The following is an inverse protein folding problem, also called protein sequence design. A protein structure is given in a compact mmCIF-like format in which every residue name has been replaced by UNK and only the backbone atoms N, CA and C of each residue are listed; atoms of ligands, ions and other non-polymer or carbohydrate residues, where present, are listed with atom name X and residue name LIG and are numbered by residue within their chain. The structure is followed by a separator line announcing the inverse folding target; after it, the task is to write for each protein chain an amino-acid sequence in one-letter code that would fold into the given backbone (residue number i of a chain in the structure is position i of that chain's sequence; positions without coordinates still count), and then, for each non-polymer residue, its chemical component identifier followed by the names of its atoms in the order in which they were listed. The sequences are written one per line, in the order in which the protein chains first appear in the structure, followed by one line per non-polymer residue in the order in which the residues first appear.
data_IF_136681784546
#
_entry.id   IF_136681784546
#
_cell.length_a   1.000
_cell.length_b   1.000
_cell.length_c   1.000
_cell.angle_alpha   90.00
_cell.angle_beta   90.00
_cell.angle_gamma   90.00
#
_symmetry.space_group_name_H-M   'P 1'
#
loop_
_entity.id
_entity.type
_entity.pdbx_description
1 polymer ?
#
# COMPACT_ATOMS: atom_id res chain seq x y z
N UNK A 1 11.31 -11.53 10.73
CA UNK A 1 11.32 -12.39 9.37
C UNK A 1 11.45 -11.89 8.74
N UNK A 2 12.33 -12.27 7.55
CA UNK A 2 12.94 -11.24 6.42
C UNK A 2 11.47 -11.51 5.17
N UNK A 3 11.82 -10.20 4.81
CA UNK A 3 10.78 -9.94 3.63
C UNK A 3 11.81 -10.14 2.24
N UNK A 4 11.42 -11.19 1.38
CA UNK A 4 12.09 -11.13 0.50
C UNK A 4 11.05 -9.79 -0.30
N UNK A 5 11.65 -8.70 -1.05
CA UNK A 5 11.87 -8.03 -1.92
C UNK A 5 11.00 -8.25 -2.99
N UNK A 6 11.91 -9.69 -3.65
CA UNK A 6 11.71 -9.87 -5.00
C UNK A 6 9.93 -10.47 -4.61
N UNK A 7 9.83 -11.08 -3.69
CA UNK A 7 8.50 -11.90 -3.43
C UNK A 7 7.49 -10.80 -3.16
N UNK A 8 7.38 -9.58 -2.97
CA UNK A 8 6.35 -9.10 -2.69
C UNK A 8 6.08 -7.96 -4.52
N UNK A 9 7.28 -8.21 -5.25
CA UNK A 9 6.65 -7.56 -6.74
C UNK A 9 6.46 -8.36 -6.87
N UNK A 10 6.74 -9.83 -6.77
CA UNK A 10 5.93 -10.94 -7.71
C UNK A 10 4.30 -11.41 -7.62
N UNK A 11 4.53 -11.02 -6.12
CA UNK A 11 2.80 -11.09 -5.10
C UNK A 11 1.92 -9.99 -5.59
N UNK A 12 2.14 -8.62 -5.86
CA UNK A 12 2.09 -7.73 -6.73
C UNK A 12 1.37 -7.75 -8.09
N UNK A 13 2.49 -8.05 -8.49
CA UNK A 13 2.31 -8.37 -10.12
C UNK A 13 1.32 -9.51 -10.60
N UNK A 14 1.37 -10.73 -9.90
CA UNK A 14 0.69 -11.57 -9.78
C UNK A 14 -1.25 -10.98 -9.65
N UNK A 15 -1.17 -9.92 -9.16
CA UNK A 15 -2.92 -9.53 -9.33
C UNK A 15 -3.02 -9.17 -10.35
N UNK A 16 -2.34 -8.77 -11.25
CA UNK A 16 -2.91 -7.94 -12.92
C UNK A 16 -3.37 -9.12 -13.45
N UNK A 17 -4.91 -8.61 -14.09
CA UNK A 17 -5.54 -9.74 -14.25
C UNK A 17 -6.59 -10.40 -13.62
N UNK A 18 -6.44 -10.25 -12.19
CA UNK A 18 -7.19 -10.56 -11.41
C UNK A 18 -8.18 -9.80 -10.81
N UNK A 19 -7.28 -8.49 -10.35
CA UNK A 19 -8.08 -7.41 -9.70
C UNK A 19 -8.48 -6.41 -10.73
N UNK A 20 -9.54 -6.37 -10.96
CA UNK A 20 -10.15 -5.81 -12.46
C UNK A 20 -10.47 -4.12 -12.14
N UNK A 21 -11.47 -4.00 -11.16
CA UNK A 21 -12.13 -2.97 -10.57
C UNK A 21 -11.45 -1.88 -9.47
N UNK A 22 -11.95 -1.22 -9.20
CA UNK A 22 -11.30 -0.15 -7.94
C UNK A 22 -12.59 0.06 -7.23
N UNK A 23 -13.47 -0.47 -6.16
CA UNK A 23 -14.22 -0.13 -5.02
C UNK A 23 -13.78 0.21 -3.95
N UNK A 24 -13.74 1.51 -3.44
CA UNK A 24 -13.72 2.02 -2.67
C UNK A 24 -14.85 2.35 -1.12
N UNK A 25 -15.79 1.10 -2.06
CA UNK A 25 -16.58 1.29 -0.47
C UNK A 25 -16.38 0.33 1.01
N UNK A 26 -17.38 1.18 1.36
CA UNK A 26 -17.03 0.76 3.01
C UNK A 26 -17.55 -0.57 3.39
N UNK A 27 -16.35 -1.75 3.70
CA UNK A 27 -17.17 -2.87 3.73
C UNK A 27 -16.67 -3.70 5.16
N UNK A 28 -17.25 -4.36 5.91
CA UNK A 28 -17.07 -5.06 6.84
C UNK A 28 -16.40 -6.63 6.53
N UNK A 29 -14.96 -6.62 6.88
CA UNK A 29 -13.73 -7.89 6.97
C UNK A 29 -14.38 -8.95 8.13
N UNK A 30 -13.54 -9.95 7.52
CA UNK A 30 -13.39 -10.72 8.76
C UNK A 30 -12.13 -10.05 9.45
N UNK A 31 -11.80 -10.91 10.40
CA UNK A 31 -10.39 -10.17 10.90
C UNK A 31 -10.07 -11.39 12.09
N UNK A 32 -8.48 -11.64 11.91
CA UNK A 32 -7.83 -11.16 11.05
C UNK A 32 -7.56 -11.28 9.48
N UNK A 33 -6.91 -11.63 8.50
CA UNK A 33 -6.56 -11.76 7.16
C UNK A 33 -7.98 -11.36 6.53
N UNK A 34 -8.76 -10.32 6.86
CA UNK A 34 -10.04 -10.03 5.91
C UNK A 34 -9.61 -9.31 4.52
N UNK A 35 -10.28 -9.35 3.66
CA UNK A 35 -10.32 -9.02 2.20
C UNK A 35 -11.77 -9.09 1.56
N UNK A 36 -12.24 -8.28 0.70
CA UNK A 36 -12.84 -8.21 -0.40
C UNK A 36 -12.24 -8.67 -1.42
N UNK A 37 -13.40 -9.46 -2.23
CA UNK A 37 -13.14 -10.34 -2.95
C UNK A 37 -12.11 -9.50 -4.41
N UNK A 38 -11.02 -10.97 -4.34
CA UNK A 38 -10.32 -10.36 -5.43
C UNK A 38 -10.44 -9.30 -6.62
N UNK A 39 -11.54 -9.78 -7.40
CA UNK A 39 -11.88 -8.76 -8.79
C UNK A 39 -11.92 -7.66 -8.36
N UNK A 40 -11.92 -6.97 -7.51
CA UNK A 40 -11.99 -5.39 -6.98
C UNK A 40 -10.84 -5.60 -5.71
N UNK A 41 -11.13 -4.21 -5.58
CA UNK A 41 -9.92 -3.96 -4.14
C UNK A 41 -9.99 -2.28 -4.44
N UNK A 42 -8.84 -1.34 -3.67
CA UNK A 42 -8.23 -0.21 -4.02
C UNK A 42 -6.51 -0.23 -3.97
N UNK A 43 -6.28 1.20 -3.78
CA UNK A 43 -4.70 1.22 -3.84
C UNK A 43 -3.90 0.47 -2.95
N UNK A 44 -4.31 0.31 -1.63
CA UNK A 44 -3.79 -0.03 -0.76
C UNK A 44 -4.01 -1.64 -0.68
N UNK A 45 -4.94 -2.29 -1.43
CA UNK A 45 -5.44 -3.61 -1.44
C UNK A 45 -4.05 -4.42 -1.82
N UNK A 46 -3.20 -4.06 -3.02
CA UNK A 46 -2.55 -4.29 -3.85
C UNK A 46 -1.09 -4.89 -2.88
N UNK A 47 -0.79 -3.69 -1.95
CA UNK A 47 0.33 -4.01 -0.94
C UNK A 47 -0.34 -5.07 0.10
N UNK A 48 -1.55 -4.82 1.05
CA UNK A 48 -1.75 -5.62 1.68
C UNK A 48 -1.82 -7.00 1.13
N UNK A 49 -2.45 -7.45 0.00
CA UNK A 49 -2.57 -8.87 -0.22
C UNK A 49 -1.16 -9.33 -0.84
N UNK A 50 -0.05 -8.71 -1.45
CA UNK A 50 1.18 -8.91 -1.30
C UNK A 50 1.59 -9.09 -0.92
N UNK A 51 2.07 -8.94 0.77
CA UNK A 51 2.17 -8.94 2.10
C UNK A 51 1.97 -9.77 2.35
N UNK A 52 0.35 -10.82 2.84
CA UNK A 52 0.19 -11.64 3.26
C UNK A 52 0.34 -12.58 2.70
N UNK A 53 1.23 -12.77 1.16
CA UNK A 53 1.70 -13.89 1.28
C UNK A 53 2.75 -14.90 1.53
N UNK A 54 3.56 -13.13 2.08
CA UNK A 54 5.01 -13.96 2.65
C UNK A 54 4.67 -13.62 4.33
N UNK A 55 2.80 -13.93 4.78
CA UNK A 55 2.87 -13.67 5.77
C UNK A 55 2.70 -12.58 6.82
N UNK A 56 2.59 -11.19 6.10
CA UNK A 56 2.65 -10.23 6.69
C UNK A 56 1.08 -9.54 6.88
N UNK A 57 0.35 -9.72 7.95
CA UNK A 57 -0.90 -9.20 7.87
C UNK A 57 -0.88 -7.70 8.43
N UNK A 58 -1.07 -6.78 7.19
CA UNK A 58 -1.15 -5.00 7.43
C UNK A 58 -2.63 -4.87 8.40
N UNK A 59 -3.70 -5.73 8.15
CA UNK A 59 -5.03 -5.02 8.85
C UNK A 59 -4.63 -5.77 10.46
N UNK A 60 -3.64 -6.43 10.70
CA UNK A 60 -3.45 -6.98 12.12
C UNK A 60 -2.65 -6.25 12.68
N UNK A 61 -1.93 -6.08 12.08
CA UNK A 61 -0.32 -5.17 12.50
C UNK A 61 -0.91 -4.12 12.56
N UNK A 62 -1.49 -3.47 12.15
CA UNK A 62 -1.94 -1.47 11.77
C UNK A 62 -3.03 -1.75 13.19
N UNK A 63 -4.10 -2.21 12.89
CA UNK A 63 -5.11 -2.31 14.11
C UNK A 63 -4.38 -2.81 15.64
N UNK A 64 -3.88 -3.69 15.83
CA UNK A 64 -2.90 -3.66 16.94
C UNK A 64 -2.03 -2.59 17.57
N UNK A 65 -1.06 -1.65 16.71
CA UNK A 65 -0.13 -0.78 16.59
C UNK A 65 -1.64 0.44 17.47
N UNK A 66 -2.53 0.66 16.50
CA UNK A 66 -3.66 1.78 16.45
C UNK A 66 -4.14 1.25 17.84
N UNK A 67 -4.59 -0.23 18.25
CA UNK A 67 -5.33 0.00 19.65
C UNK A 67 -4.48 0.76 20.65
N UNK A 68 -3.36 0.87 20.92
CA UNK A 68 -2.22 1.01 21.52
C UNK A 68 -1.97 2.63 21.50
N UNK A 69 -1.64 3.16 20.30
CA UNK A 69 -1.38 4.03 19.75
C UNK A 69 -2.26 5.01 19.08
N UNK A 70 -3.17 5.07 19.53
CA UNK A 70 -4.53 5.77 18.29
C UNK A 70 -4.23 7.32 18.11
N UNK A 71 -3.73 7.85 19.12
CA UNK A 71 -3.01 9.45 18.68
C UNK A 71 -2.20 9.92 17.88
N UNK A 72 -1.49 8.40 17.55
CA UNK A 72 -0.25 8.78 16.92
C UNK A 72 -0.60 8.92 15.06
N UNK A 73 -1.92 8.18 14.85
CA UNK A 73 -2.39 8.18 13.56
C UNK A 73 -2.90 9.45 13.42
N UNK A 74 -3.22 9.45 12.24
CA UNK A 74 -3.82 10.59 11.67
C UNK A 74 -5.60 10.81 12.04
N UNK A 75 -5.56 11.96 12.70
CA UNK A 75 -7.51 12.26 12.97
C UNK A 75 -7.84 12.45 11.72
N UNK A 76 -8.44 12.48 10.68
CA UNK A 76 -9.03 12.95 10.04
C UNK A 76 -10.28 12.77 9.41
N UNK A 77 -10.36 11.10 10.13
CA UNK A 77 -12.03 10.65 9.65
C UNK A 77 -13.13 10.65 10.96
N UNK A 78 -12.56 11.08 11.94
CA UNK A 78 -14.05 11.44 13.33
C UNK A 78 -13.51 10.31 13.74
N UNK A 79 -12.97 9.40 13.77
CA UNK A 79 -13.43 7.80 14.31
C UNK A 79 -12.63 8.52 16.15
N UNK A 80 -13.24 7.78 17.01
CA UNK A 80 -12.79 8.00 18.54
C UNK A 80 -12.24 6.84 18.51
N UNK A 81 -12.24 5.65 17.95
CA UNK A 81 -11.51 4.22 17.94
C UNK A 81 -10.95 3.71 16.83
N UNK A 82 -9.95 2.56 16.68
CA UNK A 82 -9.41 1.86 15.60
C UNK A 82 -10.77 1.47 14.86
N UNK A 83 -10.90 1.29 13.69
CA UNK A 83 -11.77 0.49 12.52
C UNK A 83 -11.34 -0.55 12.35
N UNK A 84 -11.01 -1.46 12.30
CA UNK A 84 -10.27 -2.97 11.77
C UNK A 84 -10.63 -3.27 10.10
N UNK A 85 -11.97 -2.58 9.73
CA UNK A 85 -12.57 -2.79 8.14
C UNK A 85 -12.22 -1.84 7.13
N UNK A 86 -11.73 -0.33 8.07
CA UNK A 86 -10.96 0.48 7.17
C UNK A 86 -9.65 0.80 7.47
N UNK A 87 -8.86 1.08 8.41
CA UNK A 87 -7.59 1.87 8.74
C UNK A 87 -6.61 1.50 8.39
N UNK A 88 -6.33 -0.12 7.86
CA UNK A 88 -5.35 -0.58 7.09
C UNK A 88 -5.51 -0.39 5.87
N UNK A 89 -6.45 -0.11 5.52
CA UNK A 89 -6.95 0.35 3.27
C UNK A 89 -6.61 1.80 3.47
N UNK A 90 -6.10 2.78 4.66
CA UNK A 90 -6.34 3.95 4.65
C UNK A 90 -4.54 4.66 4.27
N UNK A 91 -3.99 5.23 3.30
CA UNK A 91 -2.72 5.39 2.96
C UNK A 91 -1.83 5.97 3.70
N UNK A 92 -2.85 7.36 4.50
CA UNK A 92 -1.76 7.74 6.12
C UNK A 92 -2.19 6.97 6.77
N UNK A 93 -2.95 6.17 7.09
CA UNK A 93 -2.23 5.24 8.34
C UNK A 93 -1.62 3.70 7.96
N UNK A 94 -1.00 4.06 6.85
CA UNK A 94 -0.09 2.92 6.53
C UNK A 94 1.51 3.49 6.66
N UNK A 95 1.04 4.98 5.75
CA UNK A 95 2.46 6.03 6.34
C UNK A 95 2.65 5.77 7.60
N UNK A 96 1.99 5.86 8.08
CA UNK A 96 2.46 6.42 9.93
C UNK A 96 2.77 5.10 10.44
N UNK A 97 1.75 4.00 10.37
CA UNK A 97 2.68 2.65 10.34
C UNK A 97 4.35 2.17 10.11
N UNK A 98 4.44 2.82 8.41
CA UNK A 98 5.80 2.11 8.08
C UNK A 98 6.96 3.48 9.05
N UNK A 99 6.40 4.77 8.82
CA UNK A 99 7.36 5.48 9.94
C UNK A 99 7.76 5.13 11.09
N UNK A 100 6.37 4.71 12.15
CA UNK A 100 6.64 4.31 13.37
C UNK A 100 7.46 3.03 13.59
N UNK A 101 7.51 2.07 12.25
CA UNK A 101 8.56 0.95 12.45
C UNK A 101 9.97 1.12 11.76
N UNK A 102 10.09 2.57 11.50
CA UNK A 102 11.40 3.00 11.09
C UNK A 102 11.53 2.56 9.35
N UNK A 103 10.91 2.01 8.62
CA UNK A 103 10.96 1.62 7.01
C UNK A 103 10.90 3.25 6.50
N UNK A 104 10.88 4.24 6.85
CA UNK A 104 11.12 5.43 5.96
C UNK A 104 12.67 5.33 5.54
N UNK A 105 12.27 6.08 4.16
CA UNK A 105 13.79 6.27 3.08
C UNK A 105 13.96 6.89 2.86
N UNK A 106 15.29 8.31 3.33
CA UNK A 106 14.50 10.08 2.49
C UNK A 106 15.85 9.94 1.48
N UNK A 107 16.19 9.03 0.61
CA UNK A 107 17.12 8.85 -0.73
C UNK A 107 16.01 8.90 -1.53
N UNK A 108 16.21 8.92 -2.89
CA UNK A 108 15.33 9.04 -4.08
C UNK A 108 16.13 7.19 -4.63
N UNK A 109 16.76 6.51 -4.31
CA UNK A 109 16.51 5.36 -4.50
C UNK A 109 15.81 4.30 -4.78
N UNK A 110 15.30 4.48 -5.45
CA UNK A 110 13.49 3.82 -5.62
C UNK A 110 14.16 2.24 -6.50
N UNK A 111 14.34 1.14 -5.05
CA UNK A 111 14.44 -0.40 -5.75
C UNK A 111 13.08 -1.14 -5.28
N UNK A 112 13.32 -2.20 -6.24
CA UNK A 112 12.42 -2.94 -6.45
C UNK A 112 11.53 -3.80 -4.71
N UNK A 113 10.36 -3.61 -4.87
CA UNK A 113 9.88 -4.11 -3.25
C UNK A 113 9.29 -3.04 -2.27
N UNK A 114 10.33 -1.61 -3.03
CA UNK A 114 9.94 -0.41 -1.86
C UNK A 114 8.63 -0.11 -1.95
N UNK A 115 7.69 0.57 -0.81
CA UNK A 115 6.48 1.44 -1.14
C UNK A 115 6.42 2.78 -1.19
N UNK A 116 5.64 3.38 -2.08
CA UNK A 116 6.10 5.10 -2.47
C UNK A 116 4.35 5.13 -2.37
N UNK A 117 4.70 6.50 -1.89
CA UNK A 117 3.21 7.28 -1.63
C UNK A 117 3.00 8.36 -2.38
N UNK A 118 1.97 9.40 -3.04
CA UNK A 118 1.61 10.00 -3.94
C UNK A 118 0.57 11.32 -3.32
N UNK A 119 0.75 12.50 -3.52
CA UNK A 119 -0.58 12.95 -3.60
C UNK A 119 -0.85 13.28 -4.93
N UNK A 120 -2.38 13.12 -5.17
CA UNK A 120 -2.63 13.10 -6.57
C UNK A 120 -3.67 14.52 -7.02
N UNK A 121 -3.50 15.38 -5.50
CA UNK A 121 -3.91 16.72 -5.60
C UNK A 121 -5.57 16.14 -5.30
N UNK A 122 -6.49 17.73 -4.71
CA UNK A 122 -7.78 17.47 -4.11
C UNK A 122 -8.31 16.74 -3.04
N UNK A 123 -7.14 16.37 -1.99
CA UNK A 123 -7.12 15.77 -1.12
C UNK A 123 -6.92 13.94 -1.22
N UNK A 124 -6.48 13.37 -2.91
CA UNK A 124 -6.44 12.46 -3.01
C UNK A 124 -4.92 11.70 -2.92
N UNK A 125 -5.25 10.44 -2.40
CA UNK A 125 -3.74 9.90 -1.71
C UNK A 125 -3.67 8.55 -2.66
N UNK A 126 -2.11 8.29 -2.85
CA UNK A 126 -2.10 6.67 -3.28
C UNK A 126 -0.77 6.33 -3.05
N UNK A 127 -1.09 4.73 -2.95
CA UNK A 127 0.20 4.05 -2.80
C UNK A 127 0.14 2.67 -3.78
N UNK A 128 1.56 2.27 -3.94
CA UNK A 128 2.18 1.62 -4.87
C UNK A 128 3.19 0.81 -4.66
N UNK A 129 3.60 -0.18 -5.47
CA UNK A 129 4.88 -0.74 -5.13
C UNK A 129 6.14 -0.69 -6.13
N UNK A 130 7.20 -0.41 -6.19
CA UNK A 130 8.44 -0.36 -6.38
C UNK A 130 8.79 -2.03 -7.55
N UNK A 131 8.29 -1.86 -8.99
CA UNK A 131 8.62 -2.94 -9.71
C UNK A 131 10.10 -3.18 -10.00
N UNK A 132 10.69 -3.88 -10.09
CA UNK A 132 11.77 -4.88 -10.81
C UNK A 132 12.06 -4.43 -12.23
N UNK A 133 10.74 -3.85 -12.92
CA UNK A 133 10.84 -3.55 -14.43
C UNK A 133 11.43 -2.19 -14.45
N UNK A 134 11.70 -1.59 -15.41
CA UNK A 134 12.19 0.08 -15.78
C UNK A 134 12.08 0.42 -16.86
N UNK A 135 11.89 1.64 -17.13
CA UNK A 135 11.57 2.17 -18.63
C UNK A 135 12.52 1.73 -19.39
N UNK A 136 12.51 1.81 -20.88
CA UNK A 136 13.67 1.73 -21.77
C UNK A 136 14.53 2.93 -21.58
N UNK A 137 14.05 3.77 -21.92
CA UNK A 137 15.03 5.29 -22.30
C UNK A 137 15.41 5.96 -21.05
N UNK A 138 14.67 6.25 -20.26
CA UNK A 138 14.79 6.46 -18.69
C UNK A 138 15.48 5.72 -17.58
N UNK A 139 15.13 4.36 -17.56
CA UNK A 139 15.34 3.71 -16.66
C UNK A 139 14.68 3.62 -15.13
N UNK A 140 13.30 4.40 -15.29
CA UNK A 140 12.56 4.40 -14.54
C UNK A 140 11.99 3.54 -14.21
N UNK A 141 11.72 3.12 -12.74
CA UNK A 141 11.26 2.16 -12.18
C UNK A 141 9.73 2.47 -12.64
N UNK A 142 8.80 0.82 -13.02
CA UNK A 142 7.67 0.79 -13.13
C UNK A 142 6.85 0.71 -11.73
N UNK A 143 5.33 1.24 -11.43
CA UNK A 143 4.87 0.62 -10.21
C UNK A 143 3.92 -0.08 -10.63
N UNK A 144 3.45 -1.01 -9.56
CA UNK A 144 2.41 -2.01 -9.46
C UNK A 144 1.58 -0.75 -8.42
N UNK A 145 0.16 -0.99 -8.81
CA UNK A 145 -1.04 -0.56 -8.28
C UNK A 145 -2.13 -0.58 -9.11
N UNK A 146 -3.13 -0.19 -8.39
CA UNK A 146 -4.65 0.30 -8.67
C UNK A 146 -4.96 1.90 -8.26
N UNK A 147 -5.43 2.33 -9.36
CA UNK A 147 -5.49 3.89 -9.81
C UNK A 147 -6.89 4.23 -10.13
N UNK A 148 -7.77 3.09 -10.39
CA UNK A 148 -9.03 2.65 -10.52
C UNK A 148 -9.39 1.98 -11.83
N UNK A 149 -8.75 1.17 -12.65
CA UNK A 149 -8.67 0.49 -13.23
C UNK A 149 -8.19 -1.52 -13.06
N UNK A 150 -8.52 -1.20 -11.83
CA UNK A 150 -7.81 -2.75 -11.27
C UNK A 150 -6.39 -2.70 -11.28
N UNK A 151 -5.61 -3.64 -10.72
CA UNK A 151 -3.91 -3.68 -10.68
C UNK A 151 -3.61 -3.19 -11.99
N UNK A 152 -2.47 -2.61 -12.39
CA UNK A 152 -1.41 -2.74 -13.03
C UNK A 152 -0.02 -2.16 -13.00
N UNK A 153 0.83 -2.18 -13.79
CA UNK A 153 1.92 -2.11 -13.49
C UNK A 153 2.30 -0.65 -14.66
N UNK A 154 2.72 0.20 -14.22
CA UNK A 154 2.90 1.76 -14.61
C UNK A 154 3.86 2.25 -14.99
N UNK A 155 4.18 3.57 -15.52
CA UNK A 155 5.64 4.27 -15.68
C UNK A 155 4.57 5.76 -14.87
N UNK A 156 4.74 5.46 -13.41
CA UNK A 156 3.96 6.91 -12.74
C UNK A 156 4.65 7.45 -11.51
N UNK A 157 5.81 7.01 -11.29
CA UNK A 157 6.82 7.10 -10.20
C UNK A 157 7.20 8.96 -9.87
N UNK A 158 7.07 9.67 -11.08
CA UNK A 158 7.17 11.30 -11.16
C UNK A 158 6.24 11.55 -11.77
N UNK A 159 4.96 10.97 -11.79
CA UNK A 159 3.54 11.91 -12.38
C UNK A 159 2.90 12.62 -11.29
N UNK A 160 3.25 12.29 -10.10
CA UNK A 160 2.41 12.74 -9.23
C UNK A 160 3.15 13.15 -7.85
N UNK A 161 3.20 13.84 -7.33
CA UNK A 161 4.36 14.48 -5.96
C UNK A 161 4.38 13.34 -5.33
N UNK A 162 5.51 12.78 -4.62
CA UNK A 162 5.96 11.88 -4.00
C UNK A 162 5.18 12.47 -2.48
N UNK A 163 5.07 11.76 -1.63
CA UNK A 163 4.95 12.07 -0.71
C UNK A 163 5.84 11.34 0.74
N UNK A 164 5.95 10.14 0.36
CA UNK A 164 6.40 8.84 1.06
C UNK A 164 6.92 7.90 0.13
N UNK A 165 8.26 6.92 0.96
CA UNK A 165 9.01 6.56 0.47
C UNK A 165 9.73 5.03 1.68
N UNK A 166 9.44 4.12 1.67
CA UNK A 166 9.41 3.20 2.40
C UNK A 166 10.24 1.69 1.87
N UNK A 167 11.02 1.56 2.62
CA UNK A 167 11.72 -0.06 2.43
C UNK A 167 11.43 -0.67 3.86
N UNK A 168 10.68 -2.02 3.79
CA UNK A 168 9.84 -2.53 4.55
C UNK A 168 11.14 -3.62 4.96
N UNK A 169 11.74 -4.45 6.07
CA UNK A 169 12.95 -4.72 6.73
C UNK A 169 12.28 -6.33 6.69
#
# INVERSE_FOLDING_TARGET
MHLETNGTVRDARGQIGKTLLYDPAYTQLNYPLGDVPLYKGVCTDVLIRALRHQGVDLQKNIHEDMQKNFKAYPQKWGLKAPDKNIDHRRVPNIATYFKRRGYEVKDQNYIAGDVVTWDLGKGLVHIGIVSDKKTLLQKTPLIIHNIGLGTQENDILHQYKITGHYRLK
#
